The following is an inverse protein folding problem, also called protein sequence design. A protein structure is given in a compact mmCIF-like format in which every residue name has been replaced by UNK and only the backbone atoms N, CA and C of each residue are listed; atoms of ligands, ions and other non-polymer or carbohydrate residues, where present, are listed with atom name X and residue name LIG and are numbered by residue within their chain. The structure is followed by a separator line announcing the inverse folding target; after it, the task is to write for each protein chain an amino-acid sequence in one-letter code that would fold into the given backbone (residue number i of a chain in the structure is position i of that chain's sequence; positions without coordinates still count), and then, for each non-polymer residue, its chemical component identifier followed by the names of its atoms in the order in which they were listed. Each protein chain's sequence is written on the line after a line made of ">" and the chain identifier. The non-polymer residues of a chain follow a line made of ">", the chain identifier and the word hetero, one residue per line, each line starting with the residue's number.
data_IF_065481985104
#
_entry.id   IF_065481985104
#
_cell.length_a   1.000
_cell.length_b   1.000
_cell.length_c   1.000
_cell.angle_alpha   90.00
_cell.angle_beta   90.00
_cell.angle_gamma   90.00
#
_symmetry.space_group_name_H-M   'P 1'
#
loop_
_entity.id
_entity.type
_entity.pdbx_description
1 polymer ?
#
# COMPACT_ATOMS: atom_id res chain seq x y z
N UNK A 1 39.21 -13.47 -4.09
CA UNK A 1 37.64 -13.47 -3.53
C UNK A 1 37.08 -12.10 -3.84
N UNK A 2 36.15 -11.92 -4.67
CA UNK A 2 35.24 -10.70 -5.22
C UNK A 2 33.98 -11.25 -4.28
N UNK A 3 33.97 -10.62 -2.81
CA UNK A 3 33.12 -10.18 -2.41
C UNK A 3 31.53 -9.32 -2.87
N UNK A 4 30.66 -10.58 -3.09
CA UNK A 4 29.54 -9.88 -4.12
C UNK A 4 28.90 -9.15 -2.77
N UNK A 5 29.01 -7.70 -2.62
CA UNK A 5 28.47 -6.84 -1.80
C UNK A 5 26.50 -6.73 -2.45
N UNK A 6 25.89 -7.82 -1.65
CA UNK A 6 24.58 -7.89 -1.79
C UNK A 6 24.09 -6.73 -1.23
N UNK A 7 23.58 -5.40 -2.50
CA UNK A 7 23.62 -3.92 -2.02
C UNK A 7 21.55 -4.45 -1.67
N UNK A 8 21.65 -4.48 -0.56
CA UNK A 8 20.34 -4.57 -0.26
C UNK A 8 19.64 -3.26 -0.19
N UNK A 9 18.96 -2.87 -1.35
CA UNK A 9 17.94 -1.45 -1.11
C UNK A 9 17.41 -1.48 0.53
N UNK A 10 18.00 -0.22 0.68
CA UNK A 10 17.81 0.42 1.68
C UNK A 10 16.05 0.29 2.31
N UNK A 11 15.68 0.13 3.48
CA UNK A 11 14.44 0.38 3.83
C UNK A 11 13.93 1.52 3.58
N UNK A 12 12.29 1.64 2.74
CA UNK A 12 11.99 2.83 2.92
C UNK A 12 11.92 3.77 3.97
N UNK A 13 12.54 5.36 4.63
CA UNK A 13 11.94 5.40 5.81
C UNK A 13 10.43 6.25 6.05
N UNK A 14 10.66 6.85 7.24
CA UNK A 14 8.90 6.99 7.20
C UNK A 14 8.79 8.14 6.46
N UNK A 15 9.61 8.90 6.30
CA UNK A 15 9.41 10.21 5.39
C UNK A 15 8.81 9.51 4.33
N UNK A 16 9.70 9.07 3.42
CA UNK A 16 9.11 7.98 2.07
C UNK A 16 8.03 7.55 2.29
N UNK A 17 7.65 7.02 3.23
CA UNK A 17 6.30 6.59 3.32
C UNK A 17 5.45 7.16 3.32
N UNK A 18 5.86 8.38 4.15
CA UNK A 18 4.43 9.75 4.08
C UNK A 18 4.38 10.44 2.60
N UNK A 19 5.72 10.53 1.90
CA UNK A 19 5.58 11.47 0.98
C UNK A 19 4.85 10.54 -0.28
N UNK A 20 4.96 9.13 -0.05
CA UNK A 20 4.35 8.40 -1.50
C UNK A 20 2.43 8.33 -0.94
N UNK A 21 2.39 8.73 0.22
CA UNK A 21 0.50 8.23 0.51
C UNK A 21 0.13 9.93 0.47
N UNK A 22 1.07 10.80 0.83
CA UNK A 22 0.70 12.49 -0.14
C UNK A 22 0.28 12.51 -1.49
N UNK A 23 0.94 11.71 -2.19
CA UNK A 23 1.54 12.10 -3.63
C UNK A 23 0.07 11.13 -4.30
N UNK A 24 0.43 9.91 -3.64
CA UNK A 24 -0.52 9.34 -4.12
C UNK A 24 -2.31 9.25 -3.64
N UNK A 25 -2.60 10.02 -2.73
CA UNK A 25 -3.61 10.59 -2.38
C UNK A 25 -4.37 11.47 -3.29
N UNK A 26 -3.78 12.76 -4.13
CA UNK A 26 -4.43 13.37 -4.84
C UNK A 26 -4.64 12.58 -6.74
N UNK A 27 -4.31 11.45 -6.34
CA UNK A 27 -4.63 9.82 -7.87
C UNK A 27 -4.65 9.04 -7.84
N UNK A 28 -5.69 9.02 -6.30
CA UNK A 28 -5.88 7.33 -5.61
C UNK A 28 -6.82 6.95 -6.63
N UNK A 29 -7.89 7.30 -7.56
CA UNK A 29 -8.77 6.64 -8.18
C UNK A 29 -8.17 6.56 -9.55
N UNK A 30 -6.98 7.11 -10.35
CA UNK A 30 -6.37 6.77 -11.10
C UNK A 30 -4.99 5.31 -11.03
N UNK A 31 -4.96 5.63 -9.89
CA UNK A 31 -3.77 4.34 -9.58
C UNK A 31 -4.44 3.07 -9.15
N UNK A 32 -5.74 2.93 -8.79
CA UNK A 32 -7.19 2.36 -8.30
C UNK A 32 -7.62 1.62 -9.48
N UNK A 33 -7.78 2.50 -10.94
CA UNK A 33 -8.49 1.92 -11.71
C UNK A 33 -8.01 0.46 -12.51
N UNK A 34 -8.80 -0.34 -12.54
CA UNK A 34 -8.41 -1.57 -12.38
C UNK A 34 -8.80 -2.18 -13.75
N UNK A 35 -9.52 -1.38 -15.02
CA UNK A 35 -10.06 -1.30 -16.41
C UNK A 35 -8.52 -1.73 -17.38
N UNK A 36 -8.68 -2.35 -17.77
CA UNK A 36 -7.98 -2.86 -18.54
C UNK A 36 -8.17 -2.85 -20.43
N UNK A 37 -8.66 -1.53 -19.89
CA UNK A 37 -8.39 -0.88 -21.50
C UNK A 37 -7.57 -0.13 -21.67
N UNK A 38 -7.03 0.08 -23.13
CA UNK A 38 -5.67 1.09 -23.30
C UNK A 38 -5.71 2.20 -22.90
N UNK A 39 -5.94 2.82 -22.93
CA UNK A 39 -6.35 4.50 -22.50
C UNK A 39 -6.34 4.78 -20.51
N UNK A 40 -6.93 3.92 -19.84
CA UNK A 40 -6.65 3.60 -18.45
C UNK A 40 -5.53 2.92 -18.20
N UNK A 41 -4.95 1.87 -18.89
CA UNK A 41 -3.70 1.60 -18.54
C UNK A 41 -1.98 2.63 -18.81
N UNK A 42 -2.36 3.31 -20.03
CA UNK A 42 -1.45 4.49 -20.18
C UNK A 42 -1.70 5.17 -19.06
N UNK A 43 -2.77 5.72 -19.01
CA UNK A 43 -2.85 7.25 -18.15
C UNK A 43 -2.50 6.28 -16.51
N UNK A 44 -2.83 5.42 -16.23
CA UNK A 44 -2.53 4.63 -14.85
C UNK A 44 -0.42 4.51 -14.71
N UNK A 45 -0.07 4.13 -16.19
CA UNK A 45 1.71 4.29 -16.04
C UNK A 45 1.92 5.57 -16.03
N UNK A 46 1.28 6.14 -17.04
CA UNK A 46 2.26 7.88 -16.86
C UNK A 46 1.74 8.26 -15.01
N UNK A 47 0.77 8.33 -14.97
CA UNK A 47 0.90 9.01 -13.37
C UNK A 47 2.09 7.74 -12.18
N UNK A 48 1.94 6.49 -12.68
CA UNK A 48 3.06 5.97 -11.77
C UNK A 48 4.66 6.53 -12.29
N UNK A 49 4.50 6.81 -13.45
CA UNK A 49 6.14 7.34 -14.13
C UNK A 49 6.17 8.67 -12.98
N UNK A 50 5.37 9.57 -13.17
CA UNK A 50 5.83 10.93 -12.86
C UNK A 50 5.13 10.70 -11.06
N UNK A 51 4.65 9.36 -10.92
CA UNK A 51 5.11 9.64 -8.72
C UNK A 51 6.62 9.17 -9.44
N UNK A 52 7.07 7.82 -10.07
CA UNK A 52 8.37 7.79 -9.67
C UNK A 52 9.49 9.08 -9.67
N UNK A 53 9.25 9.88 -10.77
CA UNK A 53 9.68 10.66 -11.19
C UNK A 53 9.89 11.95 -9.86
N UNK A 54 9.24 12.59 -9.64
CA UNK A 54 8.44 13.25 -8.47
C UNK A 54 9.22 12.58 -6.78
N UNK A 55 9.24 11.32 -6.70
CA UNK A 55 9.35 10.54 -5.31
C UNK A 55 10.92 10.91 -5.49
N UNK A 56 12.23 9.90 -6.77
CA UNK A 56 13.12 10.52 -6.97
C UNK A 56 13.62 11.66 -6.68
N UNK A 57 13.24 13.14 -6.95
CA UNK A 57 13.60 14.22 -7.17
C UNK A 57 13.55 14.97 -5.95
N UNK A 58 12.87 14.18 -4.98
CA UNK A 58 12.12 14.79 -3.63
C UNK A 58 13.75 14.02 -2.91
N UNK A 59 14.02 12.66 -2.76
CA UNK A 59 15.24 12.04 -2.49
C UNK A 59 16.12 11.92 -3.28
N UNK A 60 17.07 12.80 -4.02
CA UNK A 60 18.23 12.70 -4.22
C UNK A 60 19.12 11.96 -3.94
N UNK A 61 19.53 11.72 -2.44
CA UNK A 61 20.43 11.52 -1.49
C UNK A 61 20.43 9.87 -1.78
N UNK A 62 19.38 8.83 -2.23
CA UNK A 62 19.16 7.56 -2.49
C UNK A 62 19.20 7.04 -4.09
N UNK A 63 19.55 5.99 -4.37
CA UNK A 63 19.38 4.95 -5.49
C UNK A 63 17.76 5.07 -6.15
N UNK A 64 17.71 5.80 -7.30
CA UNK A 64 16.16 5.81 -7.91
C UNK A 64 15.23 4.54 -7.83
N UNK A 65 13.67 4.92 -7.21
CA UNK A 65 13.27 3.86 -6.74
C UNK A 65 12.64 3.63 -8.43
N UNK A 66 12.33 2.33 -9.03
CA UNK A 66 11.64 1.85 -9.84
C UNK A 66 9.92 1.87 -9.39
N UNK A 67 9.63 2.47 -10.92
CA UNK A 67 7.89 2.27 -10.58
C UNK A 67 7.84 0.86 -9.68
N UNK A 68 7.97 -0.19 -9.99
CA UNK A 68 7.85 -1.57 -9.74
C UNK A 68 7.99 -1.21 -8.43
N UNK A 69 9.07 -1.14 -7.75
CA UNK A 69 9.04 -0.55 -5.97
C UNK A 69 8.30 0.18 -5.00
N UNK A 70 8.01 0.85 -5.90
CA UNK A 70 6.70 1.98 -5.34
C UNK A 70 5.67 1.31 -5.80
N UNK A 71 5.22 0.62 -6.24
CA UNK A 71 3.90 -0.03 -6.70
C UNK A 71 3.65 -1.02 -5.55
N UNK A 72 4.78 -1.89 -5.17
CA UNK A 72 5.16 -2.53 -3.86
C UNK A 72 5.02 -2.28 -2.37
N UNK A 73 5.68 -0.98 -2.28
CA UNK A 73 5.25 0.03 -1.55
C UNK A 73 4.09 0.47 -1.00
N UNK A 74 3.69 0.77 -1.91
CA UNK A 74 2.22 1.30 -2.24
C UNK A 74 1.30 -0.17 -1.36
N UNK A 75 1.16 -1.37 -1.86
CA UNK A 75 1.06 -2.34 -1.48
C UNK A 75 0.60 -2.30 -0.14
N UNK A 76 2.09 -2.65 0.58
CA UNK A 76 2.29 -2.68 1.71
C UNK A 76 1.76 -1.88 2.84
N UNK A 77 1.56 -0.27 2.50
CA UNK A 77 1.58 0.51 3.04
C UNK A 77 0.06 1.00 2.88
N UNK A 78 -0.88 0.55 1.89
CA UNK A 78 -2.07 -0.49 1.90
C UNK A 78 -2.46 -1.28 3.32
N UNK A 79 -1.53 -2.40 3.34
CA UNK A 79 -1.59 -2.70 4.38
C UNK A 79 -1.71 -2.11 6.06
N UNK A 80 -0.62 -1.79 5.89
CA UNK A 80 0.02 -0.79 7.10
C UNK A 80 -0.71 0.19 7.81
N UNK A 81 -1.87 0.61 6.70
CA UNK A 81 -2.55 1.58 6.90
C UNK A 81 -3.91 0.94 7.51
N UNK A 82 -4.34 0.30 6.65
CA UNK A 82 -5.73 -0.77 7.69
C UNK A 82 -5.31 -1.37 9.35
N UNK A 83 -4.42 -1.84 9.40
CA UNK A 83 -3.88 -2.46 10.59
C UNK A 83 -3.51 -1.26 11.77
N UNK A 84 -3.04 0.08 11.46
CA UNK A 84 -2.91 1.12 12.07
C UNK A 84 -4.39 1.45 12.27
N UNK A 85 -5.46 1.48 11.27
CA UNK A 85 -6.77 1.87 11.09
C UNK A 85 -7.67 1.54 12.63
N UNK A 86 -7.24 -0.17 12.33
CA UNK A 86 -8.20 -1.20 12.99
C UNK A 86 -7.68 -0.77 14.77
N UNK A 87 -6.33 -0.75 14.68
CA UNK A 87 -5.76 -0.85 16.07
C UNK A 87 -6.05 1.00 16.28
N UNK A 88 -6.17 2.08 16.14
CA UNK A 88 -6.82 2.82 16.33
C UNK A 88 -8.24 3.12 17.01
N UNK A 89 -9.18 2.25 15.87
CA UNK A 89 -10.34 1.87 16.77
C UNK A 89 -10.60 1.09 17.59
N UNK A 90 -9.68 0.11 17.76
CA UNK A 90 -9.36 -0.74 19.15
C UNK A 90 -9.25 0.11 20.53
N UNK A 91 -8.14 0.82 20.43
CA UNK A 91 -7.38 1.78 21.20
C UNK A 91 -8.85 2.76 22.09
N UNK A 92 -9.42 3.49 20.73
CA UNK A 92 -10.57 4.04 20.83
C UNK A 92 -11.50 3.78 21.92
N UNK A 93 -11.74 2.14 21.29
CA UNK A 93 -12.90 1.56 21.97
C UNK A 93 -12.53 1.05 22.99
N UNK A 94 -11.47 0.87 23.61
CA UNK A 94 -10.37 0.95 25.18
C UNK A 94 -10.35 1.81 25.62
N UNK A 95 -10.37 3.11 25.50
CA UNK A 95 -10.12 4.22 26.10
C UNK A 95 -8.77 5.14 26.15
N UNK A 96 -7.53 4.34 25.27
CA UNK A 96 -5.94 4.36 25.20
C UNK A 96 -6.02 5.58 24.43
N UNK A 97 -5.00 6.26 25.09
CA UNK A 97 -4.42 7.42 23.70
C UNK A 97 -3.74 7.02 22.94
N UNK A 98 -4.25 7.71 21.59
CA UNK A 98 -4.11 7.03 20.06
C UNK A 98 -2.41 7.72 20.09
N UNK A 99 -1.40 7.13 19.29
CA UNK A 99 -0.36 6.97 19.04
C UNK A 99 0.05 7.84 18.22
N UNK A 100 1.38 8.83 18.20
CA UNK A 100 1.06 9.46 17.10
C UNK A 100 1.59 9.44 15.61
N UNK A 101 2.09 8.09 15.60
CA UNK A 101 2.44 7.39 14.79
C UNK A 101 0.93 6.70 14.29
N UNK A 102 0.34 6.50 14.96
CA UNK A 102 -1.23 6.16 14.71
C UNK A 102 -2.16 6.81 13.61
N UNK A 103 -2.09 8.41 14.63
CA UNK A 103 -2.42 9.19 14.01
C UNK A 103 -2.25 10.04 12.58
N UNK A 104 -0.93 10.19 12.28
CA UNK A 104 -0.36 10.05 10.97
C UNK A 104 -0.29 9.72 9.94
N UNK A 105 -0.34 8.19 10.38
CA UNK A 105 -0.85 6.81 9.26
C UNK A 105 -2.39 7.35 9.02
N UNK A 106 -3.65 7.40 10.23
CA UNK A 106 -4.58 7.57 10.22
C UNK A 106 -5.18 8.82 9.14
N UNK A 107 -4.27 9.60 9.04
CA UNK A 107 -4.78 11.16 8.65
C UNK A 107 -5.03 10.98 7.28
N UNK A 108 -4.74 9.81 6.47
CA UNK A 108 -5.41 9.78 5.58
C UNK A 108 -5.98 8.44 5.33
N UNK A 109 -7.30 8.83 6.08
CA UNK A 109 -8.88 8.23 5.80
C UNK A 109 -9.25 8.18 4.31
N UNK A 110 -9.17 9.41 3.75
CA UNK A 110 -9.89 9.00 2.48
C UNK A 110 -9.48 8.12 1.39
N UNK A 111 -7.94 7.80 1.41
CA UNK A 111 -7.00 6.74 0.53
C UNK A 111 -7.96 5.45 0.85
N UNK A 112 -8.46 4.94 2.50
CA UNK A 112 -9.15 3.84 3.16
C UNK A 112 -10.48 4.22 2.59
N UNK A 113 -11.47 4.90 3.47
CA UNK A 113 -12.55 4.99 2.76
C UNK A 113 -13.23 4.70 1.37
N UNK A 114 -11.91 5.65 0.41
CA UNK A 114 -12.57 5.06 -1.04
C UNK A 114 -12.06 3.51 -1.44
N UNK A 115 -11.73 2.69 -0.42
CA UNK A 115 -11.13 1.41 -0.44
C UNK A 115 -12.27 0.26 0.06
N UNK A 116 -13.40 0.86 0.82
CA UNK A 116 -14.63 0.33 1.30
C UNK A 116 -15.48 -0.22 0.13
N UNK A 117 -15.65 0.72 -0.91
CA UNK A 117 -16.61 0.61 -2.12
C UNK A 117 -16.19 0.09 -3.30
N UNK A 118 -15.15 -0.38 -3.33
CA UNK A 118 -14.23 -1.04 -4.36
C UNK A 118 -14.68 -2.78 -4.04
N UNK A 119 -14.15 -3.35 -3.11
CA UNK A 119 -14.38 -4.11 -2.16
C UNK A 119 -15.42 -4.98 -2.26
N UNK A 120 -16.21 -4.30 -2.98
CA UNK A 120 -18.08 -5.12 -2.68
C UNK A 120 -18.26 -6.14 -4.00
N UNK A 121 -16.86 -7.02 -4.67
CA UNK A 121 -17.25 -8.08 -5.83
C UNK A 121 -15.92 -8.83 -5.58
N UNK A 122 -16.35 -10.50 -4.78
CA UNK A 122 -15.85 -11.44 -4.46
C UNK A 122 -15.89 -12.44 -3.44
N UNK A 123 -17.00 -12.58 -4.06
CA UNK A 123 -18.34 -13.91 -3.11
C UNK A 123 -17.60 -14.62 -3.89
N UNK A 124 -16.90 -15.84 -2.53
CA UNK A 124 -17.11 -17.51 -2.07
C UNK A 124 -16.14 -17.83 -2.98
N UNK A 125 -15.27 -18.74 -2.30
CA UNK A 125 -15.77 -20.02 -1.74
C UNK A 125 -15.04 -20.44 -0.86
N UNK A 126 -16.19 -20.95 0.79
CA UNK A 126 -15.65 -22.09 1.60
C UNK A 126 -15.76 -22.72 0.39
N UNK A 127 -14.32 -23.71 1.09
CA UNK A 127 -14.25 -25.24 0.48
C UNK A 127 -13.88 -25.87 2.54
N UNK A 128 -15.07 -25.64 2.69
CA UNK A 128 -15.36 -26.95 3.84
C UNK A 128 -15.22 -28.17 3.80
N UNK A 129 -14.21 -29.46 3.72
CA UNK A 129 -14.05 -30.64 2.78
C UNK A 129 -12.63 -31.13 3.90
N UNK A 130 -12.52 -30.89 5.19
CA UNK A 130 -12.09 -32.36 5.80
C UNK A 130 -12.50 -33.98 5.76
N UNK A 131 -11.92 -34.60 5.14
CA UNK A 131 -12.25 -36.44 4.41
C UNK A 131 -12.09 -36.82 5.99
N UNK A 132 -13.25 -37.58 6.46
CA UNK A 132 -12.52 -38.32 7.58
C UNK A 132 -12.11 -39.81 7.27
N UNK A 133 -11.21 -40.52 8.30
CA UNK A 133 -10.49 -41.68 7.79
C UNK A 133 -11.93 -42.66 8.25
N UNK A 134 -11.88 -43.26 7.40
CA UNK A 134 -12.13 -45.05 7.60
C UNK A 134 -11.20 -45.98 7.74
N UNK A 135 -11.65 -46.53 9.03
CA UNK A 135 -10.83 -47.54 9.60
C UNK A 135 -12.47 -48.32 9.93
N UNK A 136 -12.02 -49.68 9.17
CA UNK A 136 -12.11 -51.18 9.90
C UNK A 136 -11.59 -52.19 9.10
#
# INVERSE_FOLDING_TARGET
>A
MLTTMTYRMPNFTLEQKLFLLRRIHAVVDTVQDFRKDTNTTVHRNAVWAELAQTFNASFPSRPPSSIGSLKTLWKRLKVECRVALQKRQEQQAAGLPVSALTEVIALVPNLISCLEEVDGDGSYSSVRGGSPGAGN
#
